data_IF_980728521608
#
_entry.id   IF_980728521608
#
_cell.length_a   1.000
_cell.length_b   1.000
_cell.length_c   1.000
_cell.angle_alpha   90.00
_cell.angle_beta   90.00
_cell.angle_gamma   90.00
#
_symmetry.space_group_name_H-M   'P 1'
#
loop_
_entity.id
_entity.type
_entity.pdbx_description
1 polymer ?
#
# COMPACT_ATOMS: atom_id res chain seq x y z
N UNK A 1 3.14 11.92 -45.36
CA UNK A 1 3.20 10.16 -44.88
C UNK A 1 3.84 10.87 -42.83
N UNK A 2 2.70 10.77 -42.44
CA UNK A 2 2.59 11.28 -40.87
C UNK A 2 3.70 10.02 -40.06
N UNK A 3 4.55 10.66 -39.51
CA UNK A 3 5.24 9.87 -38.79
C UNK A 3 4.68 9.93 -37.26
N UNK A 4 3.78 8.34 -37.40
CA UNK A 4 2.85 7.78 -35.96
C UNK A 4 4.42 7.59 -35.11
N UNK A 5 5.31 8.29 -34.33
CA UNK A 5 5.58 7.89 -33.49
C UNK A 5 5.06 7.61 -32.40
N UNK A 6 4.67 5.88 -32.02
CA UNK A 6 3.96 5.18 -31.09
C UNK A 6 4.87 5.68 -30.03
N UNK A 7 4.97 6.84 -29.03
CA UNK A 7 5.38 7.12 -27.94
C UNK A 7 5.16 5.76 -26.83
N UNK A 8 6.54 5.08 -27.12
CA UNK A 8 6.49 3.51 -26.43
C UNK A 8 6.41 3.89 -24.63
N UNK A 9 5.27 3.38 -24.79
CA UNK A 9 4.87 3.39 -23.34
C UNK A 9 5.05 2.29 -22.37
N UNK A 10 6.17 2.61 -21.53
CA UNK A 10 6.66 1.70 -20.41
C UNK A 10 5.84 0.68 -19.93
N UNK A 11 5.86 -0.69 -20.31
CA UNK A 11 4.84 -1.62 -19.12
C UNK A 11 3.82 -2.11 -20.03
N UNK A 12 3.93 -1.72 -21.11
CA UNK A 12 2.44 -2.48 -21.87
C UNK A 12 2.24 -3.94 -21.91
N UNK A 13 3.06 -4.56 -22.06
CA UNK A 13 3.51 -5.71 -21.89
C UNK A 13 3.71 -6.63 -20.72
N UNK A 14 3.72 -6.14 -19.73
CA UNK A 14 4.06 -6.31 -17.99
C UNK A 14 2.63 -7.17 -18.01
N UNK A 15 3.44 -8.68 -17.36
CA UNK A 15 2.86 -9.82 -17.18
C UNK A 15 2.11 -9.48 -15.07
N UNK A 16 0.95 -9.97 -15.40
CA UNK A 16 0.50 -10.63 -13.63
C UNK A 16 2.01 -10.98 -12.94
N UNK A 17 2.11 -10.43 -11.81
CA UNK A 17 3.23 -10.75 -10.90
C UNK A 17 4.72 -10.65 -11.60
N UNK A 18 5.02 -9.61 -12.25
CA UNK A 18 6.25 -9.20 -12.35
C UNK A 18 6.27 -7.53 -11.69
N UNK A 19 7.35 -7.51 -11.48
CA UNK A 19 7.77 -6.07 -10.84
C UNK A 19 8.48 -5.12 -11.98
N UNK A 20 7.30 -3.48 -11.65
CA UNK A 20 8.22 -2.59 -12.53
C UNK A 20 8.13 -1.57 -11.78
N UNK A 21 9.02 -0.58 -12.46
CA UNK A 21 9.16 0.57 -11.08
C UNK A 21 8.52 1.91 -12.21
N UNK A 22 7.74 2.55 -10.77
CA UNK A 22 6.90 3.75 -11.25
C UNK A 22 7.03 4.61 -10.01
N UNK A 23 7.50 5.97 -10.41
CA UNK A 23 7.42 6.98 -8.99
C UNK A 23 9.05 6.81 -8.22
N UNK A 24 9.23 7.51 -7.19
CA UNK A 24 10.42 7.58 -6.34
C UNK A 24 9.86 7.66 -4.97
N UNK A 25 9.91 6.85 -4.13
CA UNK A 25 9.82 7.44 -2.32
C UNK A 25 11.21 6.90 -1.59
N UNK A 26 11.00 7.56 -0.54
CA UNK A 26 12.56 7.45 0.33
C UNK A 26 12.28 5.60 0.93
N UNK A 27 13.12 5.60 0.94
CA UNK A 27 13.12 3.82 1.41
C UNK A 27 14.67 3.47 2.07
N UNK A 28 15.91 4.49 2.53
CA UNK A 28 16.48 4.55 3.46
C UNK A 28 16.68 5.07 4.83
N UNK A 29 16.97 4.75 5.81
CA UNK A 29 16.53 5.54 6.99
C UNK A 29 16.60 6.78 7.40
N UNK A 30 17.23 7.46 6.53
CA UNK A 30 17.52 9.28 6.77
C UNK A 30 16.25 9.92 5.85
N UNK A 31 15.38 8.95 4.64
CA UNK A 31 14.23 9.43 4.74
C UNK A 31 14.65 10.34 3.14
N UNK A 32 15.91 10.45 2.63
CA UNK A 32 16.53 11.80 2.10
C UNK A 32 16.19 11.30 0.50
N UNK A 33 16.61 9.61 0.30
CA UNK A 33 16.74 9.09 -0.86
C UNK A 33 15.20 9.17 -1.60
N UNK A 34 15.70 8.86 -2.96
CA UNK A 34 14.50 9.08 -4.05
C UNK A 34 14.60 7.59 -4.63
N UNK A 35 14.74 6.57 -4.00
CA UNK A 35 14.85 5.16 -4.43
C UNK A 35 13.52 5.10 -5.56
N UNK A 36 13.40 4.43 -6.26
CA UNK A 36 12.75 3.93 -7.13
C UNK A 36 11.61 2.92 -6.93
N UNK A 37 10.29 3.19 -6.92
CA UNK A 37 9.24 2.31 -6.54
C UNK A 37 8.66 1.16 -6.82
N UNK A 38 9.41 -0.17 -6.71
CA UNK A 38 9.01 -1.78 -7.06
C UNK A 38 7.68 -1.40 -7.08
N UNK A 39 6.68 -2.04 -8.24
CA UNK A 39 5.28 -2.31 -8.16
C UNK A 39 5.24 -3.51 -8.87
N UNK A 40 4.19 -4.32 -8.39
CA UNK A 40 3.55 -5.52 -8.62
C UNK A 40 2.65 -5.40 -9.40
N UNK A 41 2.39 -6.26 -10.64
CA UNK A 41 1.45 -6.12 -11.64
C UNK A 41 0.38 -6.93 -11.24
N UNK A 42 -0.76 -6.51 -10.81
CA UNK A 42 -1.87 -7.32 -10.50
C UNK A 42 -2.39 -7.67 -11.76
N UNK A 43 -2.42 -7.18 -12.14
CA UNK A 43 -3.26 -7.14 -13.50
C UNK A 43 -3.45 -6.09 -14.66
N UNK A 44 -3.33 -7.10 -15.80
CA UNK A 44 -2.76 -6.07 -16.97
C UNK A 44 -3.76 -6.15 -18.02
N UNK A 45 -4.90 -4.97 -18.24
CA UNK A 45 -5.97 -5.30 -19.49
C UNK A 45 -5.60 -5.31 -20.63
N UNK A 46 -4.11 -4.43 -20.85
CA UNK A 46 -3.57 -3.80 -22.41
C UNK A 46 -3.77 -2.57 -22.44
N UNK A 47 -4.71 -2.02 -21.65
CA UNK A 47 -4.97 -0.53 -21.17
C UNK A 47 -4.89 0.32 -20.04
N UNK A 48 -4.81 -0.68 -18.89
CA UNK A 48 -4.23 0.01 -17.72
C UNK A 48 -3.42 -1.13 -16.97
N UNK A 49 -2.68 -0.86 -16.40
CA UNK A 49 -1.89 -1.35 -14.90
C UNK A 49 -2.96 -1.33 -13.64
N UNK A 50 -3.21 -2.37 -12.90
CA UNK A 50 -3.46 -2.32 -11.74
C UNK A 50 -1.75 -3.02 -11.08
N UNK A 51 -1.70 -2.35 -9.94
CA UNK A 51 -0.43 -2.27 -8.99
C UNK A 51 -0.07 -2.02 -7.95
N UNK A 52 0.09 -3.00 -7.32
CA UNK A 52 0.81 -2.64 -5.71
C UNK A 52 1.79 -3.12 -5.22
N UNK A 53 2.65 -1.81 -4.51
CA UNK A 53 3.70 -1.54 -4.03
C UNK A 53 4.43 -3.17 -3.55
N UNK A 54 5.69 -3.40 -3.70
CA UNK A 54 6.40 -4.61 -3.63
C UNK A 54 6.27 -4.79 -1.98
N UNK A 55 6.91 -3.46 -1.54
CA UNK A 55 7.38 -3.33 0.08
C UNK A 55 6.11 -2.54 0.93
N UNK A 56 6.19 -2.56 2.06
CA UNK A 56 5.79 -1.57 3.22
C UNK A 56 6.74 -0.52 3.02
N UNK A 57 6.26 0.78 2.37
CA UNK A 57 6.63 2.06 1.99
C UNK A 57 7.24 3.20 3.32
N UNK A 58 6.05 2.81 3.96
CA UNK A 58 6.11 3.68 4.94
C UNK A 58 5.62 3.16 6.49
N UNK A 59 5.42 3.55 7.47
CA UNK A 59 4.69 3.25 9.02
C UNK A 59 3.72 4.22 9.39
N UNK A 60 2.38 4.14 9.34
CA UNK A 60 1.23 5.23 9.45
C UNK A 60 0.15 4.48 10.33
N UNK A 61 -0.40 5.55 11.11
CA UNK A 61 -1.78 5.09 11.76
C UNK A 61 -2.60 5.29 10.50
N UNK A 62 -3.90 4.25 10.85
CA UNK A 62 -4.98 4.72 9.81
C UNK A 62 -5.54 6.34 10.20
N UNK A 63 -5.76 6.50 11.12
CA UNK A 63 -6.52 7.79 12.11
C UNK A 63 -5.59 8.29 13.07
N UNK A 64 -5.57 9.48 13.33
CA UNK A 64 -4.28 10.44 14.13
C UNK A 64 -2.99 10.52 13.49
N UNK A 65 -2.54 11.32 13.95
CA UNK A 65 -1.13 12.17 13.57
C UNK A 65 -0.48 12.53 14.91
N UNK A 66 -0.77 12.37 16.37
CA UNK A 66 0.08 12.90 17.09
C UNK A 66 0.54 11.38 17.90
N UNK A 67 2.03 11.65 18.33
CA UNK A 67 3.16 10.85 19.36
C UNK A 67 1.96 10.17 20.40
N UNK A 68 1.13 10.94 20.69
CA UNK A 68 0.42 11.23 22.31
C UNK A 68 -0.24 10.37 21.79
N UNK A 69 -0.75 9.82 21.15
CA UNK A 69 -1.90 9.19 20.68
C UNK A 69 -1.99 7.69 20.99
N UNK A 70 -2.84 7.08 22.06
CA UNK A 70 -2.89 5.63 22.09
C UNK A 70 -3.86 4.89 21.89
N UNK A 71 -4.25 3.66 21.97
CA UNK A 71 -5.69 2.66 21.80
C UNK A 71 -6.29 3.12 22.47
N UNK A 72 -6.10 4.35 23.33
CA UNK A 72 -7.89 4.58 24.02
C UNK A 72 -8.20 5.91 23.33
N UNK A 73 -7.52 6.71 22.83
CA UNK A 73 -7.44 7.68 21.89
C UNK A 73 -8.67 7.55 20.55
N UNK A 74 -8.27 5.86 20.44
CA UNK A 74 -9.23 5.59 18.71
C UNK A 74 -10.40 5.93 18.98
N UNK A 75 -11.12 6.92 17.67
CA UNK A 75 -12.08 7.09 17.90
C UNK A 75 -12.96 6.34 16.18
N UNK A 76 -14.27 6.36 16.40
CA UNK A 76 -14.62 5.62 15.03
C UNK A 76 -14.69 6.43 13.67
N UNK A 77 -13.97 6.19 12.58
CA UNK A 77 -13.45 6.35 11.27
C UNK A 77 -13.58 5.54 10.25
N UNK A 78 -14.29 6.09 9.40
CA UNK A 78 -14.68 5.24 7.89
C UNK A 78 -13.13 5.43 7.30
N UNK A 79 -12.67 4.80 6.23
CA UNK A 79 -12.04 4.74 4.90
C UNK A 79 -11.49 6.33 4.22
N UNK A 80 -12.94 6.84 3.87
CA UNK A 80 -13.51 8.00 3.34
C UNK A 80 -12.49 9.25 4.24
N UNK A 81 -13.12 9.08 5.51
CA UNK A 81 -12.51 10.11 6.15
C UNK A 81 -10.97 9.54 6.79
N UNK A 82 -10.77 9.40 7.03
CA UNK A 82 -9.06 8.28 7.85
C UNK A 82 -8.03 9.61 7.45
N UNK A 83 -7.51 9.84 8.09
CA UNK A 83 -5.90 10.29 7.80
C UNK A 83 -5.31 9.74 6.74
N UNK A 84 -5.06 8.62 6.95
CA UNK A 84 -4.09 7.79 5.80
C UNK A 84 -4.56 7.37 4.51
N UNK A 85 -5.67 7.96 4.09
CA UNK A 85 -6.46 7.95 2.89
C UNK A 85 -5.98 9.28 2.48
N UNK A 86 -6.32 10.56 3.29
CA UNK A 86 -5.94 11.87 2.93
C UNK A 86 -4.44 12.03 2.57
N UNK A 87 -3.63 11.28 3.31
CA UNK A 87 -2.01 11.24 3.20
C UNK A 87 -1.69 10.33 1.92
N UNK A 88 -2.64 9.85 1.28
CA UNK A 88 -1.96 8.70 0.33
C UNK A 88 -2.28 9.15 -0.85
N UNK A 89 -3.24 10.46 -0.72
CA UNK A 89 -4.05 11.19 -1.91
C UNK A 89 -3.16 12.38 -1.85
N UNK A 90 -2.95 13.23 -0.85
CA UNK A 90 -2.22 14.28 -1.04
C UNK A 90 -0.65 13.66 -0.67
N UNK A 91 -0.04 14.29 0.45
CA UNK A 91 1.40 14.43 0.58
C UNK A 91 2.68 13.03 -0.11
N UNK A 92 2.14 11.63 -0.08
CA UNK A 92 2.74 10.53 -0.66
C UNK A 92 2.19 10.83 -2.16
N UNK A 93 1.30 10.81 -2.71
CA UNK A 93 1.20 10.91 -4.40
C UNK A 93 1.44 11.79 -4.87
N UNK A 94 2.06 13.45 -3.86
CA UNK A 94 2.86 14.21 -4.25
C UNK A 94 4.18 14.16 -3.78
N UNK A 95 4.72 13.60 -3.60
CA UNK A 95 5.97 13.12 -2.95
C UNK A 95 6.44 11.96 -4.24
N UNK A 96 5.52 11.12 -4.09
CA UNK A 96 5.96 10.13 -5.04
C UNK A 96 6.03 10.44 -6.53
N UNK A 97 5.29 10.83 -6.93
CA UNK A 97 4.90 11.06 -8.40
C UNK A 97 5.49 12.27 -9.20
N UNK A 98 6.19 12.43 -10.12
CA UNK A 98 5.93 13.87 -10.98
C UNK A 98 5.12 13.71 -11.53
N UNK A 99 4.76 15.17 -12.67
CA UNK A 99 4.18 15.60 -13.30
C UNK A 99 3.75 15.05 -14.82
N UNK A 100 4.44 14.06 -15.03
CA UNK A 100 4.37 13.21 -16.37
C UNK A 100 4.06 11.33 -15.78
N UNK A 101 3.94 11.08 -14.40
CA UNK A 101 3.67 10.33 -13.60
C UNK A 101 2.03 10.47 -13.02
N UNK A 102 1.71 11.44 -12.95
CA UNK A 102 0.74 11.81 -12.23
C UNK A 102 -0.56 12.27 -13.33
N UNK A 103 0.15 12.33 -14.64
CA UNK A 103 -0.97 12.26 -15.94
C UNK A 103 -1.30 10.81 -16.06
N UNK A 104 -0.44 9.40 -15.70
CA UNK A 104 -1.03 7.82 -16.25
C UNK A 104 -2.12 7.63 -15.07
N UNK A 105 -1.53 8.38 -13.83
CA UNK A 105 -2.23 7.78 -12.81
C UNK A 105 -4.08 8.27 -12.56
N UNK A 106 -4.87 7.02 -12.62
CA UNK A 106 -5.99 7.22 -12.88
C UNK A 106 -6.79 7.36 -11.45
N UNK A 107 -7.91 7.96 -11.57
CA UNK A 107 -8.60 8.01 -10.14
C UNK A 107 -9.51 6.69 -10.71
N UNK A 108 -9.67 6.04 -9.43
CA UNK A 108 -10.64 4.96 -9.14
C UNK A 108 -11.53 5.14 -8.32
N UNK A 109 -12.60 4.17 -8.55
CA UNK A 109 -14.07 4.19 -8.05
C UNK A 109 -14.03 2.80 -6.80
N UNK A 110 -13.36 3.44 -5.50
CA UNK A 110 -12.62 2.50 -4.80
C UNK A 110 -14.57 1.88 -3.56
N UNK A 111 -14.86 0.46 -3.98
CA UNK A 111 -15.41 0.40 -3.35
C UNK A 111 -15.54 -0.99 -1.97
N UNK A 112 -15.90 -1.60 -1.84
CA UNK A 112 -15.83 -2.32 -0.61
C UNK A 112 -15.25 -2.11 0.85
N UNK A 113 -15.47 -0.87 1.31
CA UNK A 113 -14.55 0.20 2.31
C UNK A 113 -15.49 0.13 3.83
N UNK A 114 -16.03 -1.20 3.76
CA UNK A 114 -16.50 -1.58 4.99
C UNK A 114 -18.17 -1.07 5.46
N UNK A 115 -18.42 -1.81 6.16
CA UNK A 115 -20.17 -1.60 6.76
C UNK A 115 -19.79 0.03 6.91
N UNK A 116 -21.17 0.88 6.56
CA UNK A 116 -21.74 2.26 7.21
C UNK A 116 -19.84 2.75 6.63
N UNK A 117 -19.04 2.64 5.88
CA UNK A 117 -17.81 3.73 4.72
C UNK A 117 -17.92 3.91 3.34
N UNK A 118 -18.73 5.17 2.81
CA UNK A 118 -18.88 4.97 1.45
C UNK A 118 -17.77 5.47 0.90
N UNK A 119 -18.11 4.88 -0.56
CA UNK A 119 -17.80 4.93 -1.77
C UNK A 119 -16.54 5.74 -2.06
N UNK A 120 -15.58 5.91 -2.52
CA UNK A 120 -14.80 6.87 -2.48
C UNK A 120 -14.20 6.79 -3.78
N UNK A 121 -13.75 8.45 -4.33
CA UNK A 121 -12.76 8.03 -5.53
C UNK A 121 -11.27 8.15 -5.70
N UNK A 122 -10.57 7.90 -5.89
CA UNK A 122 -9.01 7.31 -5.03
C UNK A 122 -8.02 7.34 -6.16
N UNK A 123 -6.59 8.39 -5.85
CA UNK A 123 -5.28 8.37 -7.48
C UNK A 123 -4.81 6.83 -6.98
N UNK A 124 -4.59 6.98 -5.28
CA UNK A 124 -3.49 6.13 -4.76
C UNK A 124 -4.39 5.57 -3.83
N UNK A 125 -4.48 4.05 -3.46
CA UNK A 125 -5.84 3.80 -2.17
C UNK A 125 -4.97 2.64 -1.62
N UNK A 126 -5.54 1.67 -0.54
CA UNK A 126 -5.40 0.51 -0.29
C UNK A 126 -6.10 -0.31 -0.78
N UNK A 127 -5.37 -1.94 -0.89
CA UNK A 127 -6.91 -3.05 -1.27
C UNK A 127 -7.68 -2.80 0.03
N UNK A 128 -9.07 -3.36 -0.77
CA UNK A 128 -9.77 -4.12 -0.10
C UNK A 128 -9.62 -5.44 0.95
N UNK A 129 -10.59 -5.65 1.42
CA UNK A 129 -10.66 -7.17 2.21
C UNK A 129 -11.25 -8.31 0.45
N UNK A 130 -12.35 -7.70 0.02
CA UNK A 130 -12.46 -8.31 -1.29
C UNK A 130 -11.20 -8.67 -2.30
N UNK A 131 -10.76 -7.77 -2.88
CA UNK A 131 -9.57 -7.27 -3.58
C UNK A 131 -8.58 -8.19 -3.06
N UNK A 132 -7.90 -7.70 -2.11
CA UNK A 132 -7.20 -8.65 -1.62
C UNK A 132 -6.79 -10.60 -1.29
N UNK A 133 -8.52 -11.15 -1.29
CA UNK A 133 -9.08 -12.44 -1.22
C UNK A 133 -8.95 -12.70 -2.68
N UNK A 134 -9.34 -12.29 -3.77
CA UNK A 134 -9.36 -12.23 -5.25
C UNK A 134 -8.36 -12.54 -5.66
N UNK A 135 -7.18 -11.36 -5.68
CA UNK A 135 -6.03 -11.38 -5.87
C UNK A 135 -5.02 -12.58 -5.56
N UNK A 136 -5.29 -12.88 -4.55
CA UNK A 136 -4.59 -14.32 -3.56
C UNK A 136 -4.85 -15.68 -4.35
N UNK A 137 -6.07 -15.39 -4.97
CA UNK A 137 -6.22 -16.61 -5.39
C UNK A 137 -5.96 -16.86 -6.94
N UNK A 138 -5.41 -15.96 -7.57
CA UNK A 138 -4.45 -15.75 -8.70
C UNK A 138 -3.14 -15.82 -8.74
N UNK A 139 -2.62 -15.05 -7.53
CA UNK A 139 -1.28 -14.38 -7.33
C UNK A 139 -0.68 -15.29 -6.32
N UNK A 140 -1.19 -16.90 -5.98
CA UNK A 140 -0.57 -17.18 -4.24
C UNK A 140 -0.77 -16.18 -3.32
N UNK A 141 -1.22 -16.82 -1.62
CA UNK A 141 -1.99 -16.48 -1.25
C UNK A 141 -0.32 -15.43 -0.52
N UNK A 142 0.80 -16.23 -0.73
CA UNK A 142 2.12 -15.30 -0.90
C UNK A 142 2.23 -13.48 -0.87
N UNK A 143 1.44 -12.93 -1.96
CA UNK A 143 1.16 -11.86 -1.95
C UNK A 143 1.41 -11.36 -0.59
N UNK A 144 0.28 -11.34 0.15
CA UNK A 144 -0.28 -11.29 0.94
C UNK A 144 1.21 -10.45 2.55
N UNK A 145 2.16 -11.48 1.99
CA UNK A 145 3.35 -11.49 3.02
C UNK A 145 4.23 -9.91 2.92
N UNK A 146 4.44 -9.38 3.48
CA UNK A 146 5.19 -7.92 2.87
C UNK A 146 6.34 -7.36 3.86
N UNK A 147 7.34 -6.97 3.53
CA UNK A 147 8.57 -6.61 3.89
C UNK A 147 9.09 -5.11 3.88
N UNK A 148 9.01 -4.36 5.16
CA UNK A 148 9.33 -3.32 4.93
C UNK A 148 10.44 -2.92 4.11
N UNK A 149 10.33 -1.62 4.01
CA UNK A 149 11.45 -0.40 3.15
C UNK A 149 12.33 -0.12 4.96
N UNK A 150 13.54 0.32 4.91
CA UNK A 150 14.16 0.89 6.07
C UNK A 150 13.72 2.05 6.59
N UNK A 151 13.35 2.92 5.58
CA UNK A 151 12.28 3.61 6.08
C UNK A 151 10.83 3.70 6.72
N UNK A 152 10.70 2.74 6.44
CA UNK A 152 9.39 2.41 6.92
C UNK A 152 9.69 2.01 8.67
N UNK A 153 10.70 0.89 8.50
CA UNK A 153 11.12 0.42 9.58
C UNK A 153 11.75 1.97 11.27
N UNK A 154 11.64 3.12 10.17
CA UNK A 154 12.59 4.06 11.36
C UNK A 154 11.31 4.72 12.16
N UNK A 155 11.48 4.69 13.05
CA UNK A 155 11.01 5.57 14.18
C UNK A 155 10.69 6.90 13.11
N UNK A 156 9.45 7.56 13.36
CA UNK A 156 9.06 8.91 13.25
C UNK A 156 8.80 9.65 14.49
N UNK A 157 8.44 10.95 13.90
CA UNK A 157 7.77 11.90 14.85
C UNK A 157 7.03 11.93 15.39
N UNK A 158 5.68 11.00 15.04
CA UNK A 158 4.40 10.92 15.32
C UNK A 158 4.54 9.54 16.20
N UNK A 159 5.75 8.93 16.14
CA UNK A 159 5.56 7.68 16.93
C UNK A 159 5.19 6.36 16.04
N UNK A 160 4.92 6.70 14.98
CA UNK A 160 5.01 5.38 14.30
C UNK A 160 6.29 4.90 13.51
N UNK A 161 7.07 3.94 13.67
CA UNK A 161 7.74 2.65 12.90
C UNK A 161 6.93 1.33 13.20
N UNK A 162 7.35 0.86 11.72
CA UNK A 162 6.78 -0.20 11.19
C UNK A 162 7.29 -1.47 12.08
N UNK A 163 6.24 -2.19 12.72
CA UNK A 163 6.65 -3.35 13.80
C UNK A 163 6.98 -4.77 12.76
N UNK A 164 8.48 -4.87 13.18
CA UNK A 164 8.82 -6.18 12.00
C UNK A 164 8.81 -7.33 13.32
N UNK A 165 8.10 -8.83 13.28
CA UNK A 165 7.64 -10.01 13.73
C UNK A 165 9.22 -10.64 14.48
N UNK A 166 9.03 -11.48 15.42
CA UNK A 166 10.10 -12.10 16.20
C UNK A 166 10.49 -13.16 15.10
N UNK A 167 11.68 -13.37 15.36
CA UNK A 167 12.46 -14.47 14.69
C UNK A 167 12.26 -15.53 14.62
N UNK A 168 11.87 -15.58 16.04
CA UNK A 168 12.33 -16.78 16.77
C UNK A 168 10.82 -17.96 15.68
N UNK A 169 9.77 -17.08 15.30
CA UNK A 169 8.18 -18.05 14.10
C UNK A 169 8.87 -17.47 12.79
N UNK A 170 9.59 -18.46 12.24
CA UNK A 170 10.04 -18.95 10.58
C UNK A 170 8.23 -18.28 9.68
N UNK A 171 7.67 -18.64 10.25
CA UNK A 171 6.61 -18.58 9.55
C UNK A 171 5.74 -16.85 8.93
N UNK A 172 6.74 -16.11 10.17
CA UNK A 172 6.60 -14.33 9.82
C UNK A 172 7.47 -14.46 8.95
N UNK A 173 8.42 -15.03 8.46
CA UNK A 173 9.52 -14.48 7.36
C UNK A 173 9.25 -15.27 6.10
N UNK A 174 10.11 -14.18 5.14
CA UNK A 174 10.13 -14.91 3.71
C UNK A 174 11.84 -15.17 3.56
N UNK A 175 12.12 -15.52 2.45
CA UNK A 175 13.58 -15.84 1.48
C UNK A 175 13.27 -14.51 0.60
N UNK A 176 14.06 -13.31 0.27
CA UNK A 176 14.30 -12.16 -0.36
C UNK A 176 15.99 -12.40 -0.48
N UNK A 177 16.41 -12.59 -1.48
CA UNK A 177 17.76 -12.23 -2.33
C UNK A 177 18.84 -13.37 -1.83
N UNK A 178 17.82 -14.61 -1.37
CA UNK A 178 19.09 -15.66 -0.28
C UNK A 178 18.89 -15.07 0.92
N UNK A 179 18.20 -14.31 1.71
CA UNK A 179 18.08 -13.48 2.73
C UNK A 179 16.44 -13.76 3.87
N UNK A 180 16.83 -14.38 4.60
CA UNK A 180 15.60 -14.31 5.65
C UNK A 180 15.39 -12.76 6.35
N UNK A 181 13.91 -12.64 5.39
CA UNK A 181 13.41 -11.34 6.26
C UNK A 181 12.25 -10.99 6.80
N UNK A 182 12.01 -10.34 7.78
CA UNK A 182 10.64 -10.49 8.73
C UNK A 182 9.40 -9.92 7.83
N UNK A 183 8.02 -10.32 7.74
CA UNK A 183 7.33 -9.53 7.55
C UNK A 183 6.77 -8.93 8.74
N UNK A 184 5.84 -7.73 7.66
CA UNK A 184 4.79 -7.09 9.06
C UNK A 184 3.47 -7.06 8.20
N UNK A 185 2.69 -6.42 9.20
CA UNK A 185 1.40 -6.14 9.28
C UNK A 185 1.04 -5.47 7.99
N UNK A 186 0.12 -4.86 7.80
CA UNK A 186 -0.23 -3.78 6.85
C UNK A 186 -1.69 -3.56 6.18
N UNK A 187 -2.31 -2.48 6.04
CA UNK A 187 -3.52 -2.07 6.04
C UNK A 187 -4.14 -2.41 5.29
N UNK A 188 -5.66 -2.60 5.17
CA UNK A 188 -6.79 -2.94 4.02
C UNK A 188 -7.26 -1.39 4.33
N UNK A 189 -7.95 -0.64 3.49
CA UNK A 189 -9.12 0.54 3.50
C UNK A 189 -10.61 -0.32 4.04
N UNK A 190 -10.88 -1.34 3.86
CA UNK A 190 -11.98 -2.11 4.48
C UNK A 190 -12.08 -2.15 6.06
N UNK A 191 -13.55 -0.85 6.89
CA UNK A 191 -13.36 -1.28 8.31
C UNK A 191 -13.75 -2.43 8.47
N UNK A 192 -13.10 -2.45 9.95
CA UNK A 192 -12.82 -3.28 10.53
C UNK A 192 -14.45 -3.71 11.16
N UNK A 193 -14.57 -5.07 12.43
CA UNK A 193 -15.79 -5.43 13.07
C UNK A 193 -16.00 -4.14 13.90
N UNK A 194 -15.53 -3.28 14.22
CA UNK A 194 -16.24 -2.01 14.79
C UNK A 194 -15.61 -0.76 14.08
N UNK A 195 -16.57 0.69 14.67
CA UNK A 195 -16.24 1.42 13.64
C UNK A 195 -14.91 2.57 13.81
N UNK A 196 -14.31 1.98 15.19
CA UNK A 196 -12.83 2.03 15.59
C UNK A 196 -11.87 0.51 14.99
N UNK A 197 -12.01 0.25 14.12
CA UNK A 197 -11.24 -0.94 13.81
C UNK A 197 -11.12 -0.74 11.98
N UNK A 198 -9.51 -1.27 11.77
CA UNK A 198 -9.35 -1.11 10.27
C UNK A 198 -9.30 -2.57 9.95
N UNK A 199 -9.27 -3.54 8.59
CA UNK A 199 -9.09 -4.45 8.19
C UNK A 199 -7.22 -4.49 7.71
N UNK A 200 -6.54 -5.92 8.47
CA UNK A 200 -5.30 -5.96 7.81
C UNK A 200 -4.62 -6.84 7.83
N UNK A 201 -3.51 -7.15 6.60
CA UNK A 201 -3.23 -8.08 6.49
C UNK A 201 -1.96 -8.51 7.31
N UNK A 202 -1.96 -9.61 7.76
CA UNK A 202 -0.92 -10.69 9.16
C UNK A 202 0.31 -11.52 8.15
N UNK A 203 1.01 -11.21 8.76
CA UNK A 203 2.51 -11.59 8.48
C UNK A 203 2.65 -13.50 7.55
N UNK A 204 1.34 -13.83 8.04
CA UNK A 204 1.30 -15.33 7.82
C UNK A 204 0.26 -15.56 6.87
N UNK A 205 0.04 -14.39 5.86
CA UNK A 205 -1.20 -14.55 4.93
C UNK A 205 -2.55 -14.18 5.85
N UNK A 206 -2.64 -13.95 6.74
CA UNK A 206 -4.27 -13.95 7.65
C UNK A 206 -4.56 -12.54 7.27
N UNK A 207 -6.36 -12.67 7.13
CA UNK A 207 -6.56 -11.12 6.73
C UNK A 207 -7.61 -10.86 8.34
N UNK A 208 -7.40 -10.03 8.92
CA UNK A 208 -7.95 -9.40 10.10
C UNK A 208 -8.94 -8.42 10.00
N UNK A 209 -9.78 -8.31 11.23
CA UNK A 209 -10.78 -7.33 11.19
C UNK A 209 -10.87 -6.28 12.84
N UNK A 210 -9.36 -6.66 13.37
CA UNK A 210 -9.55 -6.24 14.57
C UNK A 210 -8.58 -5.08 14.88
N UNK A 211 -7.84 -4.66 14.39
CA UNK A 211 -6.90 -3.23 14.07
C UNK A 211 -7.58 -2.23 14.74
N UNK A 212 -6.74 -1.17 15.91
CA UNK A 212 -7.15 -0.46 16.19
C UNK A 212 -6.67 0.57 15.11
N UNK A 213 -7.65 1.49 14.65
CA UNK A 213 -7.14 2.78 13.79
C UNK A 213 -5.99 4.03 14.22
N UNK A 214 -5.43 3.91 15.92
CA UNK A 214 -4.69 4.47 16.59
C UNK A 214 -3.52 3.51 16.37
N UNK A 215 -3.35 2.40 15.77
CA UNK A 215 -1.48 1.67 15.85
C UNK A 215 -1.31 2.67 14.80
N UNK A 216 0.14 2.39 15.72
CA UNK A 216 1.40 3.43 14.94
C UNK A 216 2.52 2.69 14.34
N UNK A 217 2.46 0.91 14.12
CA UNK A 217 3.33 0.19 14.05
C UNK A 217 2.92 -0.91 12.66
N UNK A 218 1.45 -0.74 12.13
CA UNK A 218 1.06 -1.07 10.64
C UNK A 218 1.79 -0.33 9.38
N UNK A 219 2.21 -1.01 8.54
CA UNK A 219 2.35 -0.80 7.19
C UNK A 219 1.42 -0.05 6.06
N UNK A 220 2.01 0.35 5.18
CA UNK A 220 1.16 0.82 4.26
C UNK A 220 1.59 0.37 2.93
N UNK A 221 0.97 -0.62 2.44
CA UNK A 221 1.20 -0.84 0.74
C UNK A 221 0.23 -0.20 -0.15
N UNK A 222 0.45 1.18 -0.60
CA UNK A 222 -0.22 1.59 -2.27
C UNK A 222 -0.21 1.06 -2.77
N UNK A 223 -1.60 1.20 -3.00
CA UNK A 223 -2.00 0.08 -4.70
C UNK A 223 -2.48 1.36 -5.53
N UNK A 224 -2.36 1.65 -6.73
CA UNK A 224 -3.22 2.56 -7.78
C UNK A 224 -2.77 1.83 -9.61
N UNK A 225 -3.64 2.32 -10.06
CA UNK A 225 -4.48 1.97 -11.64
C UNK A 225 -2.95 3.01 -12.20
N UNK A 226 -2.55 2.55 -13.71
CA UNK A 226 -2.08 3.36 -14.59
C UNK A 226 -2.89 3.40 -15.54
N UNK A 227 -2.80 4.23 -16.49
CA UNK A 227 -3.07 3.92 -18.09
C UNK A 227 -2.06 3.92 -18.69
N UNK A 228 -1.99 2.79 -19.55
CA UNK A 228 -0.83 1.91 -20.78
C UNK A 228 -1.07 3.21 -22.20
N UNK A 229 -2.25 3.97 -22.30
CA UNK A 229 -2.31 4.86 -23.60
C UNK A 229 -2.52 6.54 -22.40
N UNK A 230 -1.81 7.53 -23.53
CA UNK A 230 -2.45 8.66 -22.89
C UNK A 230 -3.37 9.28 -23.96
#
# INVERSE_FOLDING_TARGET
>A
MENNSLDYIPHQNAQPGEIITFGTYPQTVDGTDRTPINWRVLHNSGRELFILSEYILECKRYHGKSADITWRDCVDITWHDCDLRNWLNDEFYNTAFNATEKELIRTTYCMDNGDGSPDTEDKVFLLSVTEIKELSNIHDKDLRRAVGTDFAKAKKSDGCSLYVYDKTNKDNYIIRNGEEVGCSWWWLRTQGNKPSRACFVGTSCSIRSYANVSLARDGVRPALKINLQR
#
